data_IF_115093233878
#
_entry.id   IF_115093233878
#
_cell.length_a   1.000
_cell.length_b   1.000
_cell.length_c   1.000
_cell.angle_alpha   90.00
_cell.angle_beta   90.00
_cell.angle_gamma   90.00
#
_symmetry.space_group_name_H-M   'P 1'
#
loop_
_entity.id
_entity.type
_entity.pdbx_description
1 polymer ?
#
# COMPACT_ATOMS: atom_id res chain seq x y z
N UNK A 1 8.30 0.58 -4.66
CA UNK A 1 9.39 1.45 -4.40
C UNK A 1 8.50 3.19 -3.87
N UNK A 2 9.12 3.88 -2.76
CA UNK A 2 7.98 5.03 -2.74
C UNK A 2 9.44 5.43 -2.15
N UNK A 3 10.09 6.31 -2.41
CA UNK A 3 11.24 6.70 -2.00
C UNK A 3 11.15 8.38 -1.64
N UNK A 4 10.07 8.92 -1.77
CA UNK A 4 9.58 9.87 -1.22
C UNK A 4 8.29 10.58 -0.58
N UNK A 5 8.42 9.16 0.35
CA UNK A 5 7.08 9.17 1.09
C UNK A 5 7.34 9.46 2.65
N UNK A 6 7.28 10.49 3.24
CA UNK A 6 7.52 11.23 4.54
C UNK A 6 6.58 10.86 5.48
N UNK A 7 5.41 10.23 4.75
CA UNK A 7 4.29 9.69 5.73
C UNK A 7 4.34 8.18 5.88
N UNK A 8 3.61 7.34 7.00
CA UNK A 8 3.34 6.30 6.86
C UNK A 8 2.05 5.88 6.47
N UNK A 9 2.22 5.25 5.33
CA UNK A 9 0.64 4.88 4.75
C UNK A 9 0.49 3.40 4.54
N UNK A 10 -0.80 3.14 3.99
CA UNK A 10 -1.32 1.62 3.67
C UNK A 10 -1.87 1.59 2.31
N UNK A 11 -1.43 0.58 1.50
CA UNK A 11 -1.75 0.75 0.56
C UNK A 11 -2.77 -0.66 -0.12
N UNK A 12 -3.78 -0.52 -0.71
CA UNK A 12 -4.64 -1.40 -0.86
C UNK A 12 -4.62 -1.80 -2.81
N UNK A 13 -4.31 -3.57 -2.78
CA UNK A 13 -4.59 -3.65 -4.28
C UNK A 13 -5.69 -4.50 -4.76
N UNK A 14 -6.20 -4.25 -5.81
CA UNK A 14 -7.56 -4.54 -6.13
C UNK A 14 -7.34 -4.49 -7.87
N UNK A 15 -8.17 -5.79 -8.06
CA UNK A 15 -8.11 -6.48 -9.26
C UNK A 15 -8.94 -5.29 -10.11
N UNK A 16 -9.14 -6.13 -11.90
CA UNK A 16 -9.80 -5.36 -12.22
C UNK A 16 -11.35 -5.29 -12.04
N UNK A 17 -11.60 -6.22 -11.36
CA UNK A 17 -13.14 -6.75 -11.04
C UNK A 17 -13.87 -5.64 -9.61
N UNK A 18 -12.26 -4.79 -9.34
CA UNK A 18 -12.69 -3.85 -8.32
C UNK A 18 -12.65 -4.92 -7.14
N UNK A 19 -12.25 -6.10 -6.53
CA UNK A 19 -12.06 -6.90 -5.89
C UNK A 19 -10.58 -6.31 -4.83
N UNK A 20 -11.20 -6.24 -3.60
CA UNK A 20 -9.53 -6.00 -2.24
C UNK A 20 -8.91 -7.25 -2.85
N UNK A 21 -7.62 -7.42 -3.34
CA UNK A 21 -6.69 -8.66 -3.25
C UNK A 21 -5.79 -8.27 -1.93
N UNK A 22 -5.29 -7.24 -1.48
CA UNK A 22 -4.46 -7.62 -0.81
C UNK A 22 -3.99 -5.99 -0.07
N UNK A 23 -3.92 -5.73 1.48
CA UNK A 23 -3.43 -4.41 2.14
C UNK A 23 -2.27 -4.62 2.52
N UNK A 24 -0.98 -3.88 2.40
CA UNK A 24 0.23 -3.48 3.03
C UNK A 24 0.36 -2.23 3.53
N UNK A 25 1.21 -2.53 4.88
CA UNK A 25 1.55 -1.13 5.19
C UNK A 25 2.95 -0.96 5.11
N UNK A 26 3.28 0.63 4.39
CA UNK A 26 4.18 1.18 3.89
C UNK A 26 4.88 2.22 4.72
N UNK A 27 6.18 1.92 5.53
CA UNK A 27 6.89 2.87 6.72
C UNK A 27 7.21 3.67 5.62
N UNK A 28 8.02 5.04 5.77
CA UNK A 28 8.41 5.77 5.21
C UNK A 28 10.04 5.35 5.27
N UNK A 29 10.77 5.58 4.35
CA UNK A 29 11.99 4.95 3.56
C UNK A 29 13.00 6.23 4.66
N UNK A 30 14.13 6.05 5.53
CA UNK A 30 15.28 6.45 5.82
C UNK A 30 16.16 5.95 5.67
N UNK A 31 16.48 5.33 5.18
CA UNK A 31 17.89 4.13 4.66
C UNK A 31 17.98 3.39 3.44
N UNK A 32 19.17 3.50 2.61
CA UNK A 32 18.89 2.98 1.20
C UNK A 32 19.61 1.65 1.52
N UNK A 33 18.84 0.36 0.28
CA UNK A 33 17.79 0.34 -0.30
C UNK A 33 16.26 0.65 0.16
N UNK A 34 15.59 1.05 -0.05
CA UNK A 34 14.13 1.51 0.58
C UNK A 34 13.58 -0.05 -0.02
N UNK A 35 12.63 -0.87 1.03
CA UNK A 35 11.62 -1.64 0.97
C UNK A 35 10.91 -1.54 -0.17
N UNK A 36 10.85 -2.52 -1.29
CA UNK A 36 9.75 -2.83 -2.22
C UNK A 36 8.59 -3.68 -1.76
N UNK A 37 7.04 -2.94 -2.11
CA UNK A 37 6.03 -3.43 -2.14
C UNK A 37 5.92 -3.64 -2.89
N UNK A 38 5.85 -4.93 -3.11
CA UNK A 38 5.12 -5.95 -4.15
C UNK A 38 3.99 -6.97 -3.93
N UNK A 39 3.11 -6.54 -4.67
CA UNK A 39 1.51 -7.43 -4.25
C UNK A 39 1.54 -8.79 -4.96
N UNK A 40 1.28 -10.04 -4.31
CA UNK A 40 1.49 -11.22 -4.83
C UNK A 40 0.94 -11.39 -5.69
N UNK A 41 -0.31 -11.07 -6.15
CA UNK A 41 -1.20 -10.79 -7.04
C UNK A 41 -1.28 -10.14 -8.36
N UNK A 42 -1.50 -10.01 -9.65
CA UNK A 42 -1.72 -9.22 -10.47
C UNK A 42 -3.04 -8.23 -10.05
N UNK A 43 -2.80 -6.96 -10.05
CA UNK A 43 -3.96 -5.75 -10.23
C UNK A 43 -3.92 -4.79 -10.80
N UNK A 44 -5.34 -4.23 -10.50
CA UNK A 44 -5.64 -3.14 -12.21
C UNK A 44 -5.26 -2.17 -10.94
N UNK A 45 -5.45 -2.03 -10.01
CA UNK A 45 -5.43 -0.40 -9.34
C UNK A 45 -4.63 -0.74 -7.86
N UNK A 46 -4.21 0.15 -7.51
CA UNK A 46 -3.26 0.59 -6.28
C UNK A 46 -3.72 1.80 -5.45
N UNK A 47 -4.90 1.97 -4.36
CA UNK A 47 -4.97 2.82 -3.62
C UNK A 47 -4.80 3.17 -2.18
N UNK A 48 -3.57 4.24 -2.12
CA UNK A 48 -2.39 4.77 -1.09
C UNK A 48 -3.54 5.70 -0.18
N UNK A 49 -3.28 5.62 0.90
CA UNK A 49 -3.93 5.97 1.98
C UNK A 49 -3.09 5.93 3.78
N UNK A 50 -3.37 7.16 3.96
CA UNK A 50 -3.13 7.36 5.55
C UNK A 50 -3.13 6.09 6.42
N UNK A 51 -1.73 5.02 6.91
CA UNK A 51 -1.64 4.47 7.38
C UNK A 51 -2.77 4.28 8.73
N UNK A 52 -3.30 3.21 8.88
CA UNK A 52 -4.36 3.02 9.81
C UNK A 52 -6.08 3.26 8.93
N UNK A 53 -6.17 3.72 7.90
CA UNK A 53 -7.65 4.02 7.08
C UNK A 53 -8.10 3.04 7.13
N UNK A 54 -8.05 1.99 6.74
CA UNK A 54 -8.46 0.65 6.67
C UNK A 54 -9.09 0.13 7.58
N UNK A 55 -8.44 0.10 8.81
CA UNK A 55 -8.91 -0.23 10.40
C UNK A 55 -10.07 1.04 10.37
N UNK A 56 -9.94 2.45 10.49
CA UNK A 56 -11.00 2.94 10.38
C UNK A 56 -12.16 3.09 9.99
N UNK A 57 -11.85 2.67 8.41
CA UNK A 57 -12.80 2.34 7.91
C UNK A 57 -14.28 0.62 7.61
N UNK A 58 -13.23 0.14 8.96
CA UNK A 58 -13.73 -1.03 8.78
C UNK A 58 -13.50 -1.97 8.04
N UNK A 59 -12.92 -1.69 6.63
CA UNK A 59 -12.62 -2.49 5.63
C UNK A 59 -11.38 -3.77 5.78
#
# INVERSE_FOLDING_TARGET
MDENTIIALSIAFIDSSGTLLEIQDMNPCYDMPCPIYWPVYPYRFALEVNQGWFRDQKV
#
